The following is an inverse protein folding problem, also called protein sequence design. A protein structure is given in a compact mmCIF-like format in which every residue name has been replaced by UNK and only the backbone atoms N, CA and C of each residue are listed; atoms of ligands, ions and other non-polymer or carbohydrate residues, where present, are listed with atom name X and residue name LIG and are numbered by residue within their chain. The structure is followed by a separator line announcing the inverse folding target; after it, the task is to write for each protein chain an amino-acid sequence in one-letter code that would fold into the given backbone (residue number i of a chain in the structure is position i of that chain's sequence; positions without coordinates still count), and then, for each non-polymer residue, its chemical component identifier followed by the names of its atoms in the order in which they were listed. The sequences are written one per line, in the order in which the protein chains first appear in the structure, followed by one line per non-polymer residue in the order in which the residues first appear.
data_IF_726140938541
#
_entry.id   IF_726140938541
#
_cell.length_a   1.000
_cell.length_b   1.000
_cell.length_c   1.000
_cell.angle_alpha   90.00
_cell.angle_beta   90.00
_cell.angle_gamma   90.00
#
_symmetry.space_group_name_H-M   'P 1'
#
loop_
_entity.id
_entity.type
_entity.pdbx_description
1 polymer ?
#
# COMPACT_ATOMS: atom_id res chain seq x y z
N UNK A 1 10.93 -0.04 -13.59
CA UNK A 1 10.53 0.36 -12.21
C UNK A 1 9.07 0.33 -11.89
N UNK A 2 8.01 1.00 -12.90
CA UNK A 2 6.99 0.84 -12.80
C UNK A 2 6.23 -0.48 -12.56
N UNK A 3 6.41 -1.32 -12.98
CA UNK A 3 5.70 -2.40 -12.89
C UNK A 3 5.16 -3.14 -11.83
N UNK A 4 6.31 -3.00 -10.77
CA UNK A 4 5.86 -3.64 -9.32
C UNK A 4 4.91 -2.82 -8.32
N UNK A 5 5.37 -1.60 -8.65
CA UNK A 5 4.02 -0.79 -7.77
C UNK A 5 3.08 -0.68 -8.60
N UNK A 6 2.53 -1.08 -9.69
CA UNK A 6 1.25 -1.17 -10.35
C UNK A 6 0.41 -2.59 -9.49
N UNK A 7 1.39 -3.77 -9.67
CA UNK A 7 1.25 -4.66 -9.45
C UNK A 7 0.68 -4.60 -7.84
N UNK A 8 1.62 -3.96 -7.20
CA UNK A 8 1.33 -4.01 -6.00
C UNK A 8 -0.14 -3.01 -6.10
N UNK A 9 -0.47 -1.81 -6.13
CA UNK A 9 -1.55 -1.32 -6.20
C UNK A 9 -2.69 -2.36 -6.20
N UNK A 10 -3.01 -3.21 -7.13
CA UNK A 10 -3.95 -3.96 -7.88
C UNK A 10 -3.84 -5.18 -6.61
N UNK A 11 -3.13 -5.52 -5.96
CA UNK A 11 -2.89 -5.97 -4.97
C UNK A 11 -3.48 -5.73 -3.32
N UNK A 12 -3.33 -4.58 -3.33
CA UNK A 12 -3.48 -3.60 -1.87
C UNK A 12 -5.41 -3.64 -1.99
N UNK A 13 -5.59 -3.16 -4.00
CA UNK A 13 -7.14 -3.20 -4.04
C UNK A 13 -7.91 -4.63 -3.86
N UNK A 14 -7.38 -5.28 -4.14
CA UNK A 14 -8.10 -6.62 -4.24
C UNK A 14 -7.58 -7.38 -2.60
N UNK A 15 -7.40 -6.69 -2.02
CA UNK A 15 -6.86 -7.04 -0.52
C UNK A 15 -6.07 -8.19 0.10
N UNK A 16 -5.29 -8.78 -1.49
CA UNK A 16 -4.19 -9.42 -1.13
C UNK A 16 -3.27 -9.08 -0.11
N UNK A 17 -2.48 -7.51 -0.30
CA UNK A 17 -1.60 -6.96 0.69
C UNK A 17 -2.42 -6.01 1.08
N UNK A 18 -2.74 -6.19 2.72
CA UNK A 18 -3.37 -5.48 3.64
C UNK A 18 -2.14 -4.98 4.61
N UNK A 19 -0.87 -4.99 4.66
CA UNK A 19 -0.07 -4.14 5.27
C UNK A 19 1.04 -3.89 4.82
N UNK A 20 2.01 -2.65 5.23
CA UNK A 20 3.63 -2.20 4.76
C UNK A 20 4.57 -3.13 4.41
N UNK A 21 4.46 -3.68 5.61
CA UNK A 21 5.33 -4.71 5.81
C UNK A 21 4.96 -5.60 4.34
N UNK A 22 3.85 -6.38 4.30
CA UNK A 22 3.77 -7.37 3.35
C UNK A 22 4.25 -6.78 1.48
N UNK A 23 3.93 -5.20 1.36
CA UNK A 23 3.77 -4.61 0.48
C UNK A 23 5.61 -4.32 0.53
N UNK A 24 6.21 -4.33 1.45
CA UNK A 24 8.12 -4.25 1.70
C UNK A 24 8.26 -5.18 1.09
N UNK A 25 7.93 -6.15 1.51
CA UNK A 25 8.75 -7.82 1.21
C UNK A 25 8.53 -7.84 -0.48
N UNK A 26 6.92 -7.73 -0.93
CA UNK A 26 6.39 -7.85 -2.38
C UNK A 26 7.56 -7.19 -3.07
N UNK A 27 7.71 -5.28 -2.63
CA UNK A 27 8.30 -4.62 -3.80
C UNK A 27 9.68 -4.84 -3.83
N UNK A 28 9.98 -5.62 -2.89
CA UNK A 28 11.35 -4.92 -2.04
C UNK A 28 12.38 -3.75 -1.64
N UNK A 29 10.87 -3.07 -1.78
CA UNK A 29 10.97 -1.41 -1.33
C UNK A 29 11.26 -1.14 0.17
N UNK A 30 11.86 0.01 0.59
CA UNK A 30 11.89 0.44 2.15
C UNK A 30 10.42 0.86 1.82
N UNK A 31 10.26 1.06 3.56
CA UNK A 31 8.77 1.17 3.76
C UNK A 31 8.38 2.91 3.86
N UNK A 32 9.46 3.41 3.42
CA UNK A 32 9.26 5.20 3.06
C UNK A 32 8.87 5.12 1.53
N UNK A 33 9.21 4.22 0.95
CA UNK A 33 8.79 4.25 -0.65
C UNK A 33 7.59 3.95 -1.10
N UNK A 34 7.06 2.82 -0.42
CA UNK A 34 5.83 2.09 0.17
C UNK A 34 4.98 2.93 0.42
N UNK A 35 5.17 3.82 1.50
CA UNK A 35 4.09 4.52 2.04
C UNK A 35 4.41 5.94 1.40
N UNK A 36 5.37 6.46 0.53
CA UNK A 36 5.07 7.24 -0.91
C UNK A 36 3.75 7.14 -1.93
N UNK A 37 4.14 5.92 -2.17
CA UNK A 37 3.33 5.40 -3.20
C UNK A 37 1.54 4.93 -2.63
N UNK A 38 1.80 5.15 -1.53
CA UNK A 38 0.53 4.78 -0.62
C UNK A 38 -0.46 5.77 -1.05
N UNK A 39 -0.07 6.74 -0.30
CA UNK A 39 -0.20 7.95 -0.42
C UNK A 39 -0.17 8.76 -1.62
N UNK A 40 0.63 8.90 -2.76
CA UNK A 40 0.27 9.21 -4.16
C UNK A 40 -0.61 8.63 -4.76
N UNK A 41 -1.47 7.16 -4.38
CA UNK A 41 -2.43 6.55 -5.47
C UNK A 41 -3.36 6.74 -4.44
N UNK A 42 -3.41 6.81 -2.87
CA UNK A 42 -4.48 7.39 -2.11
C UNK A 42 -5.13 5.64 -1.46
N UNK A 43 -4.21 4.86 -1.75
CA UNK A 43 -4.80 3.11 -1.43
C UNK A 43 -4.85 2.87 0.23
N UNK A 44 -5.14 2.00 0.91
CA UNK A 44 -5.95 1.88 2.15
C UNK A 44 -5.09 0.73 2.05
N UNK A 45 -4.04 0.89 3.50
CA UNK A 45 -2.88 -0.02 3.50
C UNK A 45 -3.06 -0.04 5.44
N UNK A 46 -2.85 -0.84 6.29
CA UNK A 46 -2.26 -1.15 7.56
C UNK A 46 -0.68 -1.38 7.77
N UNK A 47 -0.76 -0.23 8.74
CA UNK A 47 0.44 -0.30 9.28
C UNK A 47 0.73 -1.00 10.49
N UNK A 48 1.62 -1.87 10.44
CA UNK A 48 1.72 -2.72 11.80
C UNK A 48 2.48 -2.23 12.57
N UNK A 49 3.55 -1.16 12.23
CA UNK A 49 4.11 -0.23 13.63
C UNK A 49 3.39 0.92 13.96
N UNK A 50 2.90 1.48 13.73
CA UNK A 50 2.20 2.46 14.09
C UNK A 50 0.23 2.24 14.66
N UNK A 51 -0.10 0.71 14.09
CA UNK A 51 -0.75 -0.01 14.30
C UNK A 51 -2.48 0.89 14.13
N UNK A 52 -2.15 1.51 13.08
CA UNK A 52 -3.30 2.75 12.18
C UNK A 52 -3.63 1.42 10.96
N UNK A 53 -4.59 2.64 10.26
CA UNK A 53 -4.88 2.52 8.70
C UNK A 53 -4.57 4.01 7.80
N UNK A 54 -3.22 3.79 7.04
CA UNK A 54 -3.40 4.91 5.93
C UNK A 54 -4.54 4.80 5.11
N UNK A 55 -5.13 5.88 5.16
CA UNK A 55 -6.34 6.40 3.99
C UNK A 55 -7.41 5.01 4.01
N UNK A 56 -7.32 5.15 5.22
CA UNK A 56 -8.77 4.80 6.02
C UNK A 56 -10.34 5.16 5.35
N UNK A 57 -10.17 6.28 4.95
CA UNK A 57 -11.22 6.86 4.36
C UNK A 57 -11.13 7.27 2.98
N UNK A 58 -10.23 6.60 1.98
CA UNK A 58 -9.88 5.67 1.02
C UNK A 58 -11.08 4.87 0.23
N UNK A 59 -12.71 5.70 1.12
CA UNK A 59 -13.33 4.97 0.12
C UNK A 59 -13.33 4.60 -1.45
N UNK A 60 -13.36 3.73 -1.71
CA UNK A 60 -12.93 4.01 -3.68
C UNK A 60 -14.59 4.47 -4.47
N UNK A 61 -14.36 5.48 -4.44
CA UNK A 61 -14.51 6.01 -5.63
C UNK A 61 -14.88 6.23 -6.77
N UNK A 62 -15.66 4.85 -6.91
CA UNK A 62 -16.06 4.77 -8.54
C UNK A 62 -14.88 5.06 -9.66
#
# INVERSE_FOLDING_TARGET
MKAKFDELADKILNREIVTIGAASDFTGFSRQAVLQFIDENQLKIFDELEGKWYNESAEGHC
#
